data_IF_750235958789
#
_entry.id   IF_750235958789
#
_cell.length_a   1.000
_cell.length_b   1.000
_cell.length_c   1.000
_cell.angle_alpha   90.00
_cell.angle_beta   90.00
_cell.angle_gamma   90.00
#
_symmetry.space_group_name_H-M   'P 1'
#
loop_
_entity.id
_entity.type
_entity.pdbx_description
1 polymer ?
#
# COMPACT_ATOMS: atom_id res chain seq x y z
N UNK A 1 15.61 3.79 7.03
CA UNK A 1 14.40 3.50 6.34
C UNK A 1 12.86 3.24 6.83
N UNK A 2 12.52 4.53 6.35
CA UNK A 2 10.89 4.27 6.92
C UNK A 2 9.89 3.17 6.41
N UNK A 3 8.88 2.90 6.99
CA UNK A 3 7.90 1.55 6.30
C UNK A 3 6.76 2.33 6.21
N UNK A 4 5.96 2.52 5.05
CA UNK A 4 4.66 2.84 4.96
C UNK A 4 3.54 1.49 4.33
N UNK A 5 2.72 1.44 5.24
CA UNK A 5 1.47 0.12 4.95
C UNK A 5 0.13 1.17 4.14
N UNK A 6 -0.39 0.99 3.41
CA UNK A 6 -1.33 1.19 2.97
C UNK A 6 -2.74 0.00 3.30
N UNK A 7 -3.10 0.32 3.84
CA UNK A 7 -4.51 -0.93 3.63
C UNK A 7 -6.15 -0.59 2.96
N UNK A 8 -6.67 -1.49 2.76
CA UNK A 8 -7.90 -1.17 2.37
C UNK A 8 -8.73 -2.76 1.91
N UNK A 9 -10.24 -2.37 2.25
CA UNK A 9 -10.90 -3.80 1.81
C UNK A 9 -11.42 -3.74 0.25
N UNK A 10 -11.48 -4.86 -0.16
CA UNK A 10 -11.69 -5.78 -1.53
C UNK A 10 -12.33 -6.75 -1.93
N UNK A 11 -13.38 -6.84 -2.67
CA UNK A 11 -13.36 -8.25 -3.12
C UNK A 11 -12.38 -9.04 -4.24
N UNK A 12 -11.44 -8.07 -4.53
CA UNK A 12 -10.26 -8.46 -5.18
C UNK A 12 -9.52 -9.49 -5.19
N UNK A 13 -9.37 -10.43 -6.09
CA UNK A 13 -8.69 -11.53 -5.84
C UNK A 13 -7.10 -11.01 -5.64
N UNK A 14 -5.98 -11.94 -5.30
CA UNK A 14 -4.45 -11.18 -4.73
C UNK A 14 -4.10 -11.18 -6.11
N UNK A 15 -4.29 -11.58 -7.23
CA UNK A 15 -3.77 -11.11 -8.62
C UNK A 15 -3.82 -9.94 -9.04
N UNK A 16 -5.30 -9.92 -9.33
CA UNK A 16 -6.21 -8.48 -9.49
C UNK A 16 -5.55 -7.25 -8.62
N UNK A 17 -5.27 -7.60 -7.30
CA UNK A 17 -4.63 -6.20 -6.18
C UNK A 17 -3.44 -6.49 -6.56
N UNK A 18 -2.39 -7.22 -7.34
CA UNK A 18 -1.34 -7.45 -7.73
C UNK A 18 -1.22 -6.82 -8.80
N UNK A 19 -1.99 -6.82 -9.54
CA UNK A 19 -1.73 -6.28 -11.06
C UNK A 19 -2.38 -5.02 -11.15
N UNK A 20 -3.37 -4.57 -9.98
CA UNK A 20 -3.82 -3.16 -10.38
C UNK A 20 -3.28 -2.48 -9.53
N UNK A 21 -2.91 -3.00 -8.37
CA UNK A 21 -1.90 -1.89 -6.86
C UNK A 21 -1.04 -2.57 -7.27
N UNK A 22 0.26 -3.30 -6.49
CA UNK A 22 1.11 -3.48 -6.06
C UNK A 22 2.15 -3.14 -7.13
N UNK A 23 1.99 -3.63 -8.64
CA UNK A 23 2.94 -3.86 -9.65
C UNK A 23 3.15 -2.12 -9.68
N UNK A 24 2.13 -1.32 -10.11
CA UNK A 24 1.82 0.01 -10.43
C UNK A 24 2.66 0.93 -8.92
N UNK A 25 2.13 0.75 -8.18
CA UNK A 25 2.69 1.42 -6.60
C UNK A 25 4.72 1.02 -7.01
N UNK A 26 4.88 -0.02 -6.81
CA UNK A 26 6.29 -0.28 -6.97
C UNK A 26 6.63 0.22 -8.00
N UNK A 27 5.99 0.07 -9.17
CA UNK A 27 7.35 0.72 -10.08
C UNK A 27 7.27 1.94 -10.09
N UNK A 28 6.20 2.78 -9.30
CA UNK A 28 6.30 4.08 -9.38
C UNK A 28 7.55 4.32 -8.11
N UNK A 29 7.61 3.68 -6.99
CA UNK A 29 8.11 4.40 -5.72
C UNK A 29 10.02 3.31 -6.44
N UNK A 30 10.00 2.29 -7.06
CA UNK A 30 11.07 1.77 -7.62
C UNK A 30 12.34 3.01 -8.78
N UNK A 31 11.20 3.55 -9.81
CA UNK A 31 11.39 4.70 -10.58
C UNK A 31 12.07 6.05 -10.06
N UNK A 32 11.70 6.10 -9.27
CA UNK A 32 12.31 7.30 -7.96
C UNK A 32 12.69 7.58 -7.50
N UNK A 33 13.50 5.89 -7.29
CA UNK A 33 14.60 5.68 -5.90
C UNK A 33 13.87 6.22 -5.06
N UNK A 34 12.49 6.28 -4.89
CA UNK A 34 12.12 6.33 -3.64
C UNK A 34 12.07 5.68 -2.21
N UNK A 35 11.89 4.20 -2.88
CA UNK A 35 11.98 3.01 -1.91
C UNK A 35 11.88 1.68 -2.95
N UNK A 36 11.49 0.87 -2.33
CA UNK A 36 10.84 -0.72 -2.90
C UNK A 36 9.39 -0.99 -2.40
N UNK A 37 8.98 -1.72 -2.81
CA UNK A 37 7.77 -2.84 -2.12
C UNK A 37 8.66 -3.80 -1.32
N UNK A 38 7.95 -3.97 -0.18
CA UNK A 38 8.68 -4.85 0.81
C UNK A 38 7.83 -5.76 1.06
N UNK A 39 6.46 -5.97 0.80
CA UNK A 39 5.81 -7.13 1.61
C UNK A 39 4.07 -6.98 0.67
N UNK A 40 3.26 -7.61 1.26
CA UNK A 40 1.48 -7.93 0.76
C UNK A 40 1.23 -8.97 1.89
N UNK A 41 0.22 -8.29 2.61
CA UNK A 41 -0.44 -9.68 3.55
C UNK A 41 -1.97 -9.16 3.09
N UNK A 42 -3.01 -10.50 3.01
CA UNK A 42 -4.12 -10.26 3.00
C UNK A 42 -4.97 -10.99 4.10
N UNK A 43 -5.73 -10.71 4.90
CA UNK A 43 -6.52 -11.00 5.71
C UNK A 43 -7.90 -11.51 5.52
N UNK A 44 -8.40 -12.36 4.77
CA UNK A 44 -9.11 -13.42 4.46
C UNK A 44 -10.52 -12.86 5.43
N UNK A 45 -12.13 -12.79 5.61
CA UNK A 45 -12.75 -12.64 6.27
C UNK A 45 -13.54 -14.05 6.14
N UNK A 46 -13.97 -14.41 7.05
CA UNK A 46 -14.66 -15.53 7.26
C UNK A 46 -16.12 -15.94 6.89
N UNK A 47 -16.73 -14.56 6.02
CA UNK A 47 -17.55 -14.68 5.35
C UNK A 47 -17.39 -14.30 4.03
N UNK A 48 -17.75 -15.40 3.14
CA UNK A 48 -17.59 -14.80 1.73
C UNK A 48 -18.21 -14.24 0.93
N UNK A 49 -19.00 -13.25 1.50
CA UNK A 49 -19.85 -12.01 0.71
C UNK A 49 -19.29 -10.61 1.22
N UNK A 50 -17.96 -10.60 2.22
CA UNK A 50 -17.32 -9.74 2.74
C UNK A 50 -16.15 -9.54 1.93
N UNK A 51 -15.32 -8.03 1.77
CA UNK A 51 -14.27 -7.81 1.19
C UNK A 51 -13.11 -8.25 2.20
N UNK A 52 -12.01 -8.70 1.77
CA UNK A 52 -11.08 -8.68 2.16
C UNK A 52 -10.02 -7.40 2.54
N UNK A 53 -9.33 -7.94 3.93
CA UNK A 53 -8.52 -6.85 4.26
C UNK A 53 -6.90 -6.98 3.30
N UNK A 54 -6.29 -5.92 2.34
CA UNK A 54 -5.42 -6.25 1.68
C UNK A 54 -4.58 -5.19 2.84
N UNK A 55 -3.24 -4.98 2.87
CA UNK A 55 -2.36 -4.38 3.40
C UNK A 55 -1.12 -4.99 2.51
N UNK A 56 -0.40 -3.48 1.86
CA UNK A 56 0.60 -3.33 1.22
C UNK A 56 1.53 -3.25 1.91
N UNK A 57 3.09 -3.07 2.09
CA UNK A 57 3.83 -2.71 3.04
C UNK A 57 5.16 -2.05 1.83
N UNK A 58 5.64 -1.03 2.02
CA UNK A 58 6.81 -0.32 1.38
C UNK A 58 7.79 -0.41 1.97
N UNK A 59 8.90 -0.05 1.90
CA UNK A 59 9.98 0.51 2.67
C UNK A 59 10.81 1.82 1.63
N UNK A 60 10.57 2.86 2.25
CA UNK A 60 11.24 4.26 1.59
C UNK A 60 11.99 4.75 2.17
N UNK A 61 12.81 5.48 1.49
CA UNK A 61 14.16 6.19 2.36
C UNK A 61 13.58 7.43 2.55
N UNK A 62 12.78 8.53 2.39
CA UNK A 62 11.99 9.34 3.06
C UNK A 62 10.25 9.11 3.03
N UNK A 63 9.88 9.28 4.36
CA UNK A 63 8.77 8.97 4.56
C UNK A 63 7.52 9.46 4.04
N UNK A 64 7.50 10.95 4.04
CA UNK A 64 7.15 12.37 3.41
C UNK A 64 6.91 12.21 2.02
N UNK A 65 8.44 12.25 1.56
CA UNK A 65 8.21 11.74 -0.18
C UNK A 65 7.90 10.70 -0.53
N UNK A 66 7.92 9.66 0.35
CA UNK A 66 7.21 8.14 -0.12
C UNK A 66 6.13 8.38 -0.19
N UNK A 67 5.46 9.02 1.01
CA UNK A 67 3.62 8.60 1.10
C UNK A 67 3.71 9.61 0.45
N UNK A 68 4.14 10.88 -0.21
CA UNK A 68 3.21 11.87 -1.65
C UNK A 68 3.03 11.20 -2.85
N UNK A 69 4.16 10.21 -3.20
CA UNK A 69 4.76 9.66 -4.41
C UNK A 69 3.72 8.58 -4.55
N UNK A 70 3.37 7.71 -3.18
CA UNK A 70 2.34 6.44 -3.23
C UNK A 70 0.78 6.94 -3.14
N UNK A 71 0.44 8.13 -2.62
CA UNK A 71 -0.91 8.92 -2.65
C UNK A 71 -1.09 9.35 -3.95
N UNK A 72 -0.06 9.91 -4.81
CA UNK A 72 -0.18 10.39 -6.17
C UNK A 72 -0.76 9.37 -7.57
N UNK A 73 0.24 8.22 -6.75
CA UNK A 73 0.40 7.25 -8.10
C UNK A 73 -1.25 6.50 -7.36
N UNK A 74 -1.51 6.13 -6.51
CA UNK A 74 -2.92 5.52 -5.97
C UNK A 74 -4.01 6.14 -6.70
N UNK A 75 -4.31 7.41 -6.62
CA UNK A 75 -5.54 8.40 -7.17
C UNK A 75 -4.81 8.14 -8.41
N UNK A 76 -3.76 8.09 -9.32
CA UNK A 76 -4.02 8.05 -10.71
C UNK A 76 -4.66 6.57 -11.56
N UNK A 77 -4.40 5.33 -10.30
CA UNK A 77 -4.70 4.35 -11.05
C UNK A 77 -5.80 3.68 -10.45
N UNK A 78 -6.81 4.94 -10.17
CA UNK A 78 -8.10 4.89 -8.94
C UNK A 78 -8.18 4.01 -7.83
N UNK A 79 -7.95 5.15 -6.64
CA UNK A 79 -7.43 4.42 -4.82
C UNK A 79 -8.55 3.86 -4.47
N UNK A 80 -8.79 2.52 -4.52
CA UNK A 80 -9.95 1.66 -3.46
C UNK A 80 -10.50 2.97 -2.09
N UNK A 81 -11.64 1.96 -2.25
CA UNK A 81 -12.62 2.65 -1.05
C UNK A 81 -11.97 2.52 -0.02
N UNK A 82 -12.15 3.20 0.90
CA UNK A 82 -11.81 3.68 2.58
C UNK A 82 -10.13 3.28 2.50
N UNK A 83 -9.59 3.70 1.85
CA UNK A 83 -7.83 3.35 1.47
C UNK A 83 -7.37 4.44 3.00
N UNK A 84 -6.23 3.78 4.00
CA UNK A 84 -6.05 4.12 4.56
C UNK A 84 -4.18 4.03 4.54
N UNK A 85 -3.14 4.93 5.34
CA UNK A 85 -2.04 5.01 5.22
C UNK A 85 -1.37 4.82 6.75
N UNK A 86 -0.35 4.21 6.84
CA UNK A 86 0.26 3.55 8.11
C UNK A 86 1.72 4.30 8.38
N UNK A 87 1.98 4.99 9.40
CA UNK A 87 3.59 4.41 9.42
C UNK A 87 3.68 3.06 10.16
N UNK A 88 4.37 2.49 9.70
CA UNK A 88 4.79 1.25 10.41
C UNK A 88 6.15 0.96 11.57
N UNK A 89 6.86 2.48 11.15
CA UNK A 89 8.05 2.27 11.95
C UNK A 89 7.85 2.89 13.74
N UNK A 90 8.10 1.60 14.75
CA UNK A 90 7.63 1.85 15.92
C UNK A 90 8.46 3.48 16.65
N UNK A 91 9.56 3.52 16.15
CA UNK A 91 10.55 4.84 16.45
C UNK A 91 9.99 6.30 16.80
N UNK A 92 8.78 6.52 15.68
CA UNK A 92 8.44 7.63 15.24
C UNK A 92 6.89 7.21 15.93
N UNK A 93 6.03 8.18 17.17
CA UNK A 93 4.70 8.40 17.31
C UNK A 93 4.22 8.98 16.37
N UNK A 94 3.24 8.96 15.62
CA UNK A 94 2.47 9.71 14.82
C UNK A 94 2.65 11.47 14.96
N UNK A 95 3.15 11.82 13.97
CA UNK A 95 3.41 13.77 14.02
C UNK A 95 2.33 14.23 12.92
#
# INVERSE_FOLDING_TARGET
>A
MNRIGISFKSSLSPDEVLTRFIRPLRDAIESDRAGFYSNYLRQAEADPEAPDEHLLIFQVRDFQAGLHLLRMKLQEIGAPPNVLFHNLDPSEPMY
#
